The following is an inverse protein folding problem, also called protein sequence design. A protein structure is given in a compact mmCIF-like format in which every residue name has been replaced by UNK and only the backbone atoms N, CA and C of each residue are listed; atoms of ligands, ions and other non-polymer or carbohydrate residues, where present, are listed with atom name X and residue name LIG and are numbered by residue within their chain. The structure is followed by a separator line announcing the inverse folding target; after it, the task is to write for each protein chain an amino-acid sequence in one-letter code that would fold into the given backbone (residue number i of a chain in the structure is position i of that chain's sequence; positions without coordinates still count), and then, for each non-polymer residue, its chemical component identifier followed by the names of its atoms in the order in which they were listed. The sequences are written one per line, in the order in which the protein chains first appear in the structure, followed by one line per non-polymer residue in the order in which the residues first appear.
data_IF_730305051143
#
_entry.id   IF_730305051143
#
_cell.length_a   1.000
_cell.length_b   1.000
_cell.length_c   1.000
_cell.angle_alpha   90.00
_cell.angle_beta   90.00
_cell.angle_gamma   90.00
#
_symmetry.space_group_name_H-M   'P 1'
#
loop_
_entity.id
_entity.type
_entity.pdbx_description
1 polymer ?
#
# COMPACT_ATOMS: atom_id res chain seq x y z
N UNK A 1 -2.04 15.85 -19.70
CA UNK A 1 -1.82 16.27 -18.13
C UNK A 1 -0.77 15.29 -17.28
N UNK A 2 -0.05 15.23 -17.29
CA UNK A 2 1.04 13.93 -16.72
C UNK A 2 0.25 13.74 -15.42
N UNK A 3 -0.32 12.63 -15.64
CA UNK A 3 -1.75 12.70 -13.94
C UNK A 3 -0.61 11.67 -13.12
N UNK A 4 -0.23 12.22 -11.90
CA UNK A 4 0.98 11.36 -10.88
C UNK A 4 0.51 10.36 -10.45
N UNK A 5 0.06 9.14 -11.35
CA UNK A 5 -0.42 7.93 -10.91
C UNK A 5 0.09 7.01 -9.77
N UNK A 6 0.85 8.06 -8.97
CA UNK A 6 1.76 7.13 -7.85
C UNK A 6 1.09 7.32 -6.34
N UNK A 7 1.44 6.07 -5.44
CA UNK A 7 0.82 5.62 -4.20
C UNK A 7 2.49 5.03 -3.67
N UNK A 8 2.61 5.95 -2.05
CA UNK A 8 3.55 5.31 -1.69
C UNK A 8 3.37 5.22 -0.33
N UNK A 9 3.71 3.65 0.29
CA UNK A 9 3.48 3.00 1.32
C UNK A 9 4.88 2.94 2.42
N UNK A 10 4.46 3.67 3.32
CA UNK A 10 5.56 3.93 4.09
C UNK A 10 6.29 2.47 4.44
N UNK A 11 7.35 2.43 5.27
CA UNK A 11 7.96 1.09 4.94
C UNK A 11 7.75 1.12 6.86
N UNK A 12 7.52 1.96 7.45
CA UNK A 12 6.61 1.67 9.11
C UNK A 12 5.77 1.23 8.78
N UNK A 13 4.32 1.29 8.17
CA UNK A 13 3.39 0.75 7.95
C UNK A 13 3.72 -0.50 7.17
N UNK A 14 4.39 -0.93 6.35
CA UNK A 14 4.56 -1.67 5.54
C UNK A 14 5.25 -3.06 6.23
N UNK A 15 6.27 -2.94 6.91
CA UNK A 15 7.07 -3.43 7.61
C UNK A 15 6.21 -4.96 8.08
N UNK A 16 4.98 -4.53 9.04
CA UNK A 16 4.07 -5.59 9.97
C UNK A 16 3.32 -6.66 8.68
N UNK A 17 2.86 -5.58 7.50
CA UNK A 17 2.66 -6.70 6.71
C UNK A 17 2.92 -7.60 5.67
N UNK A 18 4.52 -7.28 5.60
CA UNK A 18 5.40 -7.92 5.12
C UNK A 18 5.51 -9.52 5.97
N UNK A 19 6.00 -8.91 6.65
CA UNK A 19 6.25 -9.97 8.11
C UNK A 19 5.23 -10.88 8.38
N UNK A 20 3.80 -10.46 8.77
CA UNK A 20 2.79 -11.41 8.51
C UNK A 20 2.95 -12.16 7.37
N UNK A 21 2.68 -11.90 6.55
CA UNK A 21 2.71 -12.46 4.69
C UNK A 21 3.57 -13.31 4.81
N UNK A 22 5.18 -13.46 4.90
CA UNK A 22 6.13 -13.97 5.41
C UNK A 22 5.53 -15.28 6.60
N UNK A 23 5.43 -14.93 7.22
CA UNK A 23 5.18 -16.18 8.54
C UNK A 23 4.13 -16.94 7.95
N UNK A 24 3.20 -16.38 7.40
CA UNK A 24 1.83 -17.17 6.43
C UNK A 24 2.37 -18.15 5.23
N UNK A 25 3.18 -17.31 4.51
CA UNK A 25 3.67 -18.01 3.49
C UNK A 25 2.71 -17.50 2.37
N UNK A 26 2.08 -16.48 2.31
CA UNK A 26 1.08 -15.96 1.33
C UNK A 26 0.91 -14.99 0.41
N UNK A 27 0.09 -14.64 -0.03
CA UNK A 27 0.87 -13.49 -0.75
C UNK A 27 0.64 -12.01 0.32
N UNK A 28 0.55 -10.95 -0.50
CA UNK A 28 0.51 -9.38 -0.15
C UNK A 28 -0.29 -9.24 -1.20
N UNK A 29 -1.86 -8.43 -0.26
CA UNK A 29 -2.46 -8.23 -1.40
C UNK A 29 -2.58 -6.61 -1.69
N UNK A 30 -2.58 -6.00 -2.71
CA UNK A 30 -2.93 -4.35 -2.94
C UNK A 30 -4.40 -4.15 -3.21
N UNK A 31 -4.69 -3.79 -2.58
CA UNK A 31 -6.02 -3.49 -2.47
C UNK A 31 -6.63 -1.92 -2.74
N UNK A 32 -7.81 -1.70 -3.74
CA UNK A 32 -8.57 -0.43 -3.41
C UNK A 32 -9.74 -0.82 -3.17
N UNK A 33 -10.56 -0.02 -2.05
CA UNK A 33 -11.51 -0.36 -1.51
C UNK A 33 -12.20 1.13 -1.25
N UNK A 34 -12.14 1.16 0.60
CA UNK A 34 -12.69 2.46 0.99
C UNK A 34 -10.97 2.79 1.17
N UNK A 35 -10.20 3.33 0.36
CA UNK A 35 -8.75 3.70 0.74
C UNK A 35 -8.26 2.73 -0.46
N UNK A 36 -6.89 3.07 -0.05
CA UNK A 36 -5.39 1.96 -1.16
C UNK A 36 -4.53 1.70 -0.13
N UNK A 37 -4.87 0.37 0.47
CA UNK A 37 -4.00 -0.34 0.84
C UNK A 37 -3.21 -1.55 0.48
N UNK A 38 -2.00 -2.01 1.62
CA UNK A 38 -1.58 -3.63 0.95
C UNK A 38 -1.96 -4.12 2.72
N UNK A 39 -2.23 -5.75 2.32
CA UNK A 39 -2.79 -6.50 3.19
C UNK A 39 -1.98 -7.96 3.00
N UNK A 40 -1.93 -8.62 4.25
CA UNK A 40 -1.28 -10.19 3.93
C UNK A 40 -2.92 -10.94 3.45
N UNK A 41 -2.44 -11.80 2.77
CA UNK A 41 -3.36 -12.76 1.57
C UNK A 41 -4.27 -13.70 3.15
N UNK A 42 -3.59 -14.02 4.16
CA UNK A 42 -4.11 -14.93 5.24
C UNK A 42 -3.20 -13.92 6.32
N UNK A 43 -4.23 -13.42 6.98
CA UNK A 43 -3.90 -12.45 8.16
C UNK A 43 -4.44 -12.28 9.43
N UNK A 44 -4.30 -12.06 10.92
CA UNK A 44 -5.38 -12.33 11.74
C UNK A 44 -5.77 -11.22 11.73
N UNK A 45 -7.18 -11.09 12.20
CA UNK A 45 -7.79 -9.83 12.71
C UNK A 45 -8.01 -9.64 14.43
N UNK A 46 -7.04 -8.57 14.51
CA UNK A 46 -6.78 -8.08 16.05
C UNK A 46 -7.87 -7.86 16.42
N UNK A 47 -7.89 -8.74 18.16
CA UNK A 47 -8.80 -9.06 18.97
C UNK A 47 -8.87 -7.22 19.64
N UNK A 48 -8.36 -6.68 19.93
CA UNK A 48 -8.45 -5.25 19.98
C UNK A 48 -9.18 -3.95 19.59
N UNK A 49 -9.17 -4.73 17.78
CA UNK A 49 -9.74 -3.35 17.19
C UNK A 49 -10.96 -4.07 16.25
N UNK A 50 -11.03 -5.42 16.27
CA UNK A 50 -11.76 -5.89 15.55
C UNK A 50 -11.46 -6.33 13.94
N UNK A 51 -10.27 -5.36 13.35
CA UNK A 51 -9.96 -5.08 12.12
C UNK A 51 -8.48 -5.98 11.68
N UNK A 52 -8.50 -6.17 10.47
CA UNK A 52 -7.35 -6.68 10.14
C UNK A 52 -6.20 -6.08 9.98
N UNK A 53 -4.99 -6.59 9.92
CA UNK A 53 -3.60 -5.58 9.89
C UNK A 53 -3.60 -4.71 8.06
N UNK A 54 -2.93 -3.72 7.92
CA UNK A 54 -3.22 -3.22 6.94
C UNK A 54 -2.33 -2.16 6.67
N UNK A 55 -1.72 -1.80 5.59
CA UNK A 55 -0.60 -0.72 5.30
C UNK A 55 -1.33 0.46 4.66
N UNK A 56 -1.41 1.43 4.90
CA UNK A 56 -2.46 2.23 3.50
C UNK A 56 -1.33 3.25 3.03
N UNK A 57 -1.58 3.81 1.75
CA UNK A 57 -0.85 4.27 1.10
C UNK A 57 -1.07 5.93 1.75
N UNK A 58 -0.05 6.71 1.37
CA UNK A 58 0.26 8.01 1.96
C UNK A 58 -1.08 8.75 1.38
N UNK A 59 -1.97 9.27 2.05
CA UNK A 59 -2.74 10.52 1.97
C UNK A 59 -4.16 9.01 1.82
N UNK A 60 -4.27 7.98 1.21
CA UNK A 60 -5.14 7.27 1.30
C UNK A 60 -5.59 6.33 2.46
N UNK A 61 -5.68 7.13 3.42
CA UNK A 61 -6.08 6.03 4.95
C UNK A 61 -7.62 7.15 5.36
N UNK A 62 -8.84 6.39 5.26
CA UNK A 62 -9.90 7.07 5.67
C UNK A 62 -10.33 7.34 6.82
N UNK A 63 -9.57 6.42 7.95
CA UNK A 63 -9.47 6.50 9.04
C UNK A 63 -8.68 8.23 9.92
N UNK A 64 -8.39 8.88 8.77
CA UNK A 64 -6.91 10.27 8.96
C UNK A 64 -7.71 11.56 7.82
N UNK A 65 -8.09 10.53 7.15
CA UNK A 65 -8.26 12.16 5.93
C UNK A 65 -9.67 11.62 5.13
N UNK A 66 -10.40 12.93 5.22
CA UNK A 66 -11.48 13.51 4.83
C UNK A 66 -12.24 12.97 3.23
N UNK A 67 -12.91 12.48 2.69
CA UNK A 67 -13.30 11.72 1.75
C UNK A 67 -13.29 12.28 0.86
N UNK A 68 -13.83 13.57 0.91
CA UNK A 68 -13.86 14.67 -0.01
C UNK A 68 -12.47 14.82 -0.68
N UNK A 69 -11.39 14.66 0.06
CA UNK A 69 -10.21 14.74 -0.19
C UNK A 69 -9.70 13.18 -1.05
N UNK A 70 -9.37 12.29 0.07
CA UNK A 70 -8.91 10.89 -0.64
C UNK A 70 -9.71 10.07 -1.93
N UNK A 71 -11.02 10.56 -1.99
CA UNK A 71 -11.46 9.69 -3.14
C UNK A 71 -11.12 10.09 -4.57
N UNK A 72 -11.64 11.56 -4.55
CA UNK A 72 -11.60 12.34 -5.91
C UNK A 72 -9.80 11.94 -6.70
N UNK A 73 -8.80 12.15 -5.31
CA UNK A 73 -7.38 11.80 -5.52
C UNK A 73 -7.25 10.06 -5.99
N UNK A 74 -7.65 9.40 -5.29
CA UNK A 74 -7.35 7.79 -5.45
C UNK A 74 -8.37 7.25 -7.01
N UNK A 75 -9.78 7.95 -6.96
CA UNK A 75 -10.04 7.63 -9.06
C UNK A 75 -9.11 8.28 -9.65
N UNK A 76 -8.60 9.45 -9.33
CA UNK A 76 -7.38 9.76 -10.65
C UNK A 76 -6.06 9.10 -10.83
N UNK A 77 -5.92 8.19 -9.64
CA UNK A 77 -4.96 7.68 -9.57
C UNK A 77 -4.66 6.09 -10.17
N UNK A 78 -5.82 5.33 -9.97
CA UNK A 78 -5.93 4.11 -9.89
C UNK A 78 -7.63 3.47 -10.61
N UNK A 79 -8.19 4.86 -10.88
CA UNK A 79 -9.47 4.36 -12.06
C UNK A 79 -10.78 4.58 -10.72
N UNK A 80 -11.31 4.40 -10.93
CA UNK A 80 -13.20 3.94 -10.16
C UNK A 80 -13.27 3.06 -9.12
N UNK A 81 -12.90 1.85 -9.93
CA UNK A 81 -13.04 0.55 -10.13
C UNK A 81 -12.37 -0.35 -8.87
N UNK A 82 -12.72 -1.05 -8.04
CA UNK A 82 -12.30 -1.53 -6.67
C UNK A 82 -11.27 -2.61 -7.31
N UNK A 83 -10.92 -3.10 -6.68
CA UNK A 83 -9.48 -4.38 -7.13
C UNK A 83 -8.94 -4.80 -6.18
N UNK A 84 -8.00 -5.97 -6.50
CA UNK A 84 -7.03 -6.51 -5.60
C UNK A 84 -6.49 -7.24 -6.53
N UNK A 85 -4.79 -6.64 -5.91
CA UNK A 85 -3.74 -7.25 -6.90
C UNK A 85 -2.92 -8.57 -5.73
N UNK A 86 -2.41 -9.83 -6.67
CA UNK A 86 -1.86 -10.09 -5.73
C UNK A 86 -0.40 -9.85 -5.74
N UNK A 87 0.52 -9.70 -4.70
CA UNK A 87 2.00 -9.59 -4.89
C UNK A 87 2.84 -11.04 -4.23
N UNK A 88 3.08 -11.56 -5.52
CA UNK A 88 3.98 -12.68 -4.09
C UNK A 88 5.00 -11.97 -3.47
N UNK A 89 4.96 -12.53 -2.53
CA UNK A 89 5.76 -11.96 -0.71
C UNK A 89 7.39 -12.77 -1.25
N UNK A 90 7.59 -13.74 -1.97
CA UNK A 90 8.99 -14.40 -2.61
C UNK A 90 9.93 -12.94 -3.16
N UNK A 91 8.78 -11.41 -4.01
CA UNK A 91 9.43 -11.00 -4.82
C UNK A 91 10.84 -10.07 -4.07
N UNK A 92 11.88 -9.98 -4.27
CA UNK A 92 13.28 -9.59 -3.57
C UNK A 92 12.67 -7.67 -2.89
N UNK A 93 11.81 -7.38 -3.64
CA UNK A 93 11.42 -5.90 -4.02
C UNK A 93 10.93 -5.64 -1.83
N UNK A 94 10.17 -7.32 -1.37
CA UNK A 94 10.07 -6.66 -0.09
C UNK A 94 10.88 -7.48 0.70
N UNK A 95 11.69 -8.60 0.33
CA UNK A 95 13.33 -8.22 1.51
C UNK A 95 14.07 -7.06 1.20
N UNK A 96 14.07 -6.14 0.22
CA UNK A 96 14.53 -5.12 0.58
C UNK A 96 13.88 -3.94 1.24
N UNK A 97 12.96 -3.80 1.46
CA UNK A 97 12.09 -2.95 2.41
C UNK A 97 12.41 -3.56 3.50
N UNK A 98 12.38 -5.01 4.19
CA UNK A 98 12.76 -5.23 5.55
C UNK A 98 13.89 -5.13 5.78
N UNK A 99 15.24 -5.06 5.05
CA UNK A 99 16.33 -4.75 5.70
C UNK A 99 16.75 -3.51 5.35
N UNK A 100 16.31 -2.71 4.22
CA UNK A 100 16.55 -0.96 4.02
C UNK A 100 15.82 -0.05 4.70
N UNK A 101 14.56 -0.74 5.04
CA UNK A 101 13.47 0.14 5.73
C UNK A 101 13.02 1.31 4.68
N UNK A 102 13.27 1.24 2.99
CA UNK A 102 12.64 1.85 2.42
C UNK A 102 11.27 1.67 2.06
N UNK A 103 10.80 3.03 1.82
CA UNK A 103 9.17 2.75 1.12
C UNK A 103 8.95 2.04 -0.14
N UNK A 104 7.85 2.06 -0.31
CA UNK A 104 7.52 1.01 -1.16
C UNK A 104 6.53 2.02 -2.30
N UNK A 105 6.75 2.16 -3.82
CA UNK A 105 5.91 3.29 -4.38
C UNK A 105 5.56 2.33 -5.69
N UNK A 106 4.03 2.50 -5.74
CA UNK A 106 2.81 2.00 -6.51
C UNK A 106 2.64 2.54 -7.58
N UNK A 107 3.37 2.62 -9.13
CA UNK A 107 2.69 2.97 -10.31
C UNK A 107 2.21 2.89 -10.87
N UNK A 108 0.75 3.27 -11.59
CA UNK A 108 -0.21 2.80 -12.00
C UNK A 108 -0.70 3.30 -13.55
N UNK A 109 -0.11 2.63 -14.70
CA UNK A 109 -0.81 2.65 -15.83
C UNK A 109 -2.42 2.53 -16.15
N UNK A 110 -3.30 2.24 -17.21
CA UNK A 110 -4.06 2.03 -17.76
C UNK A 110 -4.30 0.49 -17.61
N UNK A 111 -3.15 -0.18 -18.28
CA UNK A 111 -3.37 -1.98 -17.77
C UNK A 111 -2.40 -2.76 -16.83
N UNK A 112 -1.56 -1.63 -16.45
CA UNK A 112 -0.31 -2.62 -15.24
C UNK A 112 -0.15 -1.55 -14.47
N UNK A 113 0.34 -2.30 -13.28
CA UNK A 113 1.27 -1.83 -11.99
C UNK A 113 2.38 -2.30 -11.86
N UNK A 114 3.00 -1.42 -11.65
CA UNK A 114 4.33 -1.04 -11.04
C UNK A 114 4.83 -0.85 -9.79
N UNK A 115 5.68 -1.93 -9.67
CA UNK A 115 6.09 -1.77 -8.07
C UNK A 115 8.01 -1.52 -7.67
N UNK A 116 7.73 -0.31 -7.18
CA UNK A 116 9.30 -0.51 -7.10
C UNK A 116 9.82 -0.03 -5.33
N UNK A 117 10.78 0.42 -4.68
CA UNK A 117 11.24 0.67 -3.58
C UNK A 117 11.63 1.85 -3.86
N UNK A 118 11.41 3.10 -3.09
CA UNK A 118 11.86 4.34 -3.15
C UNK A 118 12.36 4.59 -1.88
N UNK A 119 13.34 5.87 -1.74
CA UNK A 119 14.21 6.13 -0.72
C UNK A 119 12.81 6.99 0.37
N UNK A 120 12.83 7.05 1.49
CA UNK A 120 11.87 7.85 2.48
C UNK A 120 12.22 9.19 1.85
N UNK A 121 10.96 9.40 1.51
CA UNK A 121 10.59 11.45 1.01
C UNK A 121 10.33 11.65 2.43
N UNK A 122 11.91 12.31 2.91
CA UNK A 122 11.79 13.72 3.95
C UNK A 122 11.12 14.68 3.48
N UNK A 123 9.55 14.81 3.86
CA UNK A 123 9.00 15.62 3.18
C UNK A 123 9.87 17.33 3.76
N UNK A 124 9.94 17.94 2.48
CA UNK A 124 10.93 19.26 3.06
C UNK A 124 9.00 20.35 3.72
N UNK A 125 9.06 20.78 4.88
CA UNK A 125 8.29 21.53 5.15
C UNK A 125 8.43 22.43 4.55
N UNK A 126 7.52 23.78 4.15
CA UNK A 126 7.25 24.76 3.77
C UNK A 126 5.95 25.38 3.70
#
# INVERSE_FOLDING_TARGET
MSHNRKAIFSAADLVPVIEEAKANKCAILLVKDHGLYMMSEKGVISDNTGKRRVAYAEGFNPDVVESDDWYPALHDICGGDDFCEYLKVSDPLFDTVLSTRVSLMVEFSLTSIIVQTVPRTSETQK
#
